data_IF_554487130856
#
_entry.id   IF_554487130856
#
_cell.length_a   1.000
_cell.length_b   1.000
_cell.length_c   1.000
_cell.angle_alpha   90.00
_cell.angle_beta   90.00
_cell.angle_gamma   90.00
#
_symmetry.space_group_name_H-M   'P 1'
#
loop_
_entity.id
_entity.type
_entity.pdbx_description
1 polymer ?
#
# COMPACT_ATOMS: atom_id res chain seq x y z
N UNK A 1 25.27 -14.93 -10.19
CA UNK A 1 23.33 -14.83 -10.36
C UNK A 1 23.37 -12.81 -10.08
N UNK A 2 22.90 -12.57 -11.54
CA UNK A 2 23.05 -11.30 -11.25
C UNK A 2 21.67 -10.48 -11.31
N UNK A 3 21.52 -9.81 -10.15
CA UNK A 3 20.57 -9.48 -9.56
C UNK A 3 19.98 -7.80 -10.54
N UNK A 4 20.32 -7.65 -11.66
CA UNK A 4 20.30 -6.47 -12.27
C UNK A 4 18.74 -6.24 -12.76
N UNK A 5 17.60 -7.20 -12.65
CA UNK A 5 16.96 -7.13 -13.79
C UNK A 5 15.72 -6.03 -12.50
N UNK A 6 16.01 -5.79 -11.27
CA UNK A 6 15.30 -5.27 -10.23
C UNK A 6 15.73 -3.27 -10.41
N UNK A 7 17.05 -3.17 -11.15
CA UNK A 7 17.03 -1.76 -10.85
C UNK A 7 15.84 -0.92 -12.47
N UNK A 8 15.30 -1.26 -12.97
CA UNK A 8 14.46 -0.28 -14.07
C UNK A 8 12.65 -0.89 -13.95
N UNK A 9 12.19 -1.48 -12.68
CA UNK A 9 10.67 -1.52 -12.59
C UNK A 9 10.24 -0.75 -11.84
N UNK A 10 9.56 0.07 -12.71
CA UNK A 10 9.14 1.45 -11.68
C UNK A 10 7.98 0.83 -10.65
N UNK A 11 7.49 1.44 -10.02
CA UNK A 11 6.31 0.92 -8.85
C UNK A 11 5.39 0.09 -9.20
N UNK A 12 5.60 -1.79 -8.73
CA UNK A 12 4.56 -2.61 -9.52
C UNK A 12 2.93 -2.02 -9.03
N UNK A 13 2.09 -2.48 -10.16
CA UNK A 13 1.13 -2.54 -9.98
C UNK A 13 0.53 -2.94 -8.65
N UNK A 14 0.15 -2.68 -7.67
CA UNK A 14 0.18 -2.94 -6.37
C UNK A 14 -0.72 -1.71 -5.56
N UNK A 15 -1.33 -2.26 -4.10
CA UNK A 15 -2.09 -1.56 -3.81
C UNK A 15 -1.03 -1.56 -2.09
N UNK A 16 -0.19 -0.42 -1.72
CA UNK A 16 0.47 -0.34 -0.55
C UNK A 16 0.12 -0.21 0.39
N UNK A 17 0.35 -0.58 1.66
CA UNK A 17 0.25 -0.41 3.11
C UNK A 17 1.82 0.51 3.46
N UNK A 18 1.68 1.98 3.48
CA UNK A 18 3.16 2.44 3.67
C UNK A 18 3.47 2.66 5.25
N UNK A 19 4.41 2.46 5.37
CA UNK A 19 5.13 2.02 7.34
C UNK A 19 6.04 2.94 7.58
N UNK A 20 5.46 4.40 7.78
CA UNK A 20 6.80 5.22 7.99
C UNK A 20 6.56 5.75 9.15
N UNK A 21 7.92 6.02 9.51
CA UNK A 21 8.69 6.60 10.70
C UNK A 21 8.49 7.93 10.90
N UNK A 22 8.34 8.69 11.84
CA UNK A 22 8.57 10.16 11.44
C UNK A 22 10.14 10.86 11.36
N UNK A 23 10.43 11.95 11.05
CA UNK A 23 11.61 12.44 10.16
C UNK A 23 11.95 13.68 11.19
N UNK A 24 11.00 14.59 11.32
CA UNK A 24 10.45 16.10 11.84
C UNK A 24 9.87 16.14 12.71
N UNK A 25 10.16 16.29 14.15
CA UNK A 25 9.26 16.97 14.99
C UNK A 25 8.50 18.00 14.60
N UNK A 26 6.91 17.42 14.72
CA UNK A 26 5.84 18.67 14.84
C UNK A 26 5.12 18.17 13.07
N UNK A 27 5.89 17.66 12.21
CA UNK A 27 5.38 16.93 10.90
C UNK A 27 4.57 15.98 10.96
N UNK A 28 3.42 16.09 10.41
CA UNK A 28 2.63 14.40 10.18
C UNK A 28 3.38 13.27 9.36
N UNK A 29 3.54 12.68 9.89
CA UNK A 29 3.98 11.43 8.82
C UNK A 29 3.03 10.16 9.02
N UNK A 30 1.75 9.96 9.20
CA UNK A 30 0.99 8.80 10.10
C UNK A 30 1.53 7.35 9.31
N UNK A 31 1.32 6.58 10.04
CA UNK A 31 1.87 4.86 8.96
C UNK A 31 0.69 4.43 8.76
N UNK A 32 0.42 3.48 8.26
CA UNK A 32 -0.79 2.56 7.74
C UNK A 32 -1.29 3.84 6.42
N UNK A 33 -0.54 4.42 5.49
CA UNK A 33 -0.96 5.26 4.28
C UNK A 33 -1.75 4.34 3.09
N UNK A 34 -2.69 4.36 2.61
CA UNK A 34 -2.66 3.65 1.01
C UNK A 34 -2.00 4.68 -0.03
N UNK A 35 -0.99 3.78 -0.87
CA UNK A 35 -0.88 3.99 -1.86
C UNK A 35 -0.63 3.17 -2.91
N UNK A 36 -1.51 3.82 -4.26
CA UNK A 36 -2.30 2.91 -5.48
C UNK A 36 -1.32 3.23 -6.96
N UNK A 37 -0.05 2.70 -6.87
CA UNK A 37 0.59 2.64 -7.74
C UNK A 37 -0.33 1.84 -9.19
N UNK A 38 -0.31 1.90 -10.02
CA UNK A 38 -1.60 1.46 -11.42
C UNK A 38 -2.81 0.91 -10.76
N UNK A 39 -3.39 1.38 -9.85
CA UNK A 39 -4.74 0.94 -9.36
C UNK A 39 -5.21 2.33 -8.67
N UNK A 40 -6.85 1.37 -8.87
CA UNK A 40 -8.18 3.12 -8.25
C UNK A 40 -8.86 2.16 -6.92
N UNK A 41 -8.66 3.03 -6.21
CA UNK A 41 -9.56 2.61 -5.28
C UNK A 41 -11.13 3.11 -4.93
N UNK A 42 -12.20 2.48 -4.44
CA UNK A 42 -13.53 3.55 -3.67
C UNK A 42 -13.18 3.72 -2.39
N UNK A 43 -13.82 5.02 -2.25
CA UNK A 43 -13.36 5.34 -0.50
C UNK A 43 -14.89 6.16 -0.54
N UNK A 44 -16.17 5.93 0.12
CA UNK A 44 -17.23 6.64 0.70
C UNK A 44 -17.98 6.75 -0.80
N UNK A 45 -17.71 6.06 -1.26
CA UNK A 45 -18.70 5.74 -2.94
C UNK A 45 -18.23 6.32 -4.00
N UNK A 46 -17.25 6.96 -4.17
CA UNK A 46 -16.28 7.57 -4.78
C UNK A 46 -14.89 7.23 -5.17
N UNK A 47 -14.66 7.12 -6.53
CA UNK A 47 -13.30 6.90 -7.09
C UNK A 47 -12.37 7.36 -6.60
N UNK A 48 -11.12 7.38 -5.94
CA UNK A 48 -10.17 7.74 -5.63
C UNK A 48 -8.85 7.85 -6.61
N UNK A 49 -8.94 9.23 -7.11
CA UNK A 49 -7.70 9.22 -8.21
C UNK A 49 -6.22 10.24 -7.38
N UNK A 50 -5.94 10.17 -6.32
CA UNK A 50 -5.22 10.46 -5.49
C UNK A 50 -4.14 9.06 -5.26
N UNK A 51 -2.72 9.39 -5.77
CA UNK A 51 -2.20 8.37 -5.85
C UNK A 51 -1.73 7.82 -4.48
N UNK A 52 -1.48 8.30 -3.64
CA UNK A 52 -1.39 8.63 -1.60
C UNK A 52 -2.13 9.17 -1.04
N UNK A 53 -3.20 8.02 0.22
CA UNK A 53 -4.06 9.03 1.00
C UNK A 53 -3.41 8.79 2.17
N UNK A 54 -3.08 9.74 3.05
CA UNK A 54 -3.39 9.59 4.37
C UNK A 54 -4.34 8.85 5.42
N UNK A 55 -3.64 7.92 5.90
CA UNK A 55 -4.54 7.20 7.10
C UNK A 55 -4.67 7.95 8.48
N UNK A 56 -5.36 7.72 8.91
CA UNK A 56 -6.11 8.49 10.31
C UNK A 56 -5.32 8.00 11.80
N UNK A 57 -3.82 8.05 12.02
CA UNK A 57 -2.43 7.48 12.51
C UNK A 57 -2.04 8.53 13.39
N UNK A 58 -1.44 8.26 14.21
CA UNK A 58 -0.42 9.27 14.59
C UNK A 58 0.97 8.67 13.94
N UNK A 59 2.01 9.90 13.70
CA UNK A 59 3.39 9.35 13.53
C UNK A 59 3.96 8.65 15.19
N UNK A 60 4.18 7.62 14.45
CA UNK A 60 5.66 7.53 15.25
C UNK A 60 6.89 7.44 15.51
N UNK A 61 8.10 7.69 16.15
CA UNK A 61 9.14 7.94 16.31
C UNK A 61 10.20 7.19 16.85
N UNK A 62 11.35 7.20 16.14
CA UNK A 62 12.53 6.18 16.56
C UNK A 62 12.04 4.89 16.20
N UNK A 63 12.63 4.24 17.27
CA UNK A 63 12.72 2.78 17.14
C UNK A 63 11.21 1.83 17.83
N UNK A 64 10.49 2.93 17.70
CA UNK A 64 9.06 2.14 18.27
C UNK A 64 8.60 0.80 17.46
N UNK A 65 8.14 -0.29 17.86
CA UNK A 65 8.04 -1.46 16.97
C UNK A 65 5.97 -0.72 17.16
N UNK A 66 5.49 -1.01 15.72
CA UNK A 66 3.91 -1.24 15.71
C UNK A 66 3.21 -2.51 15.21
N UNK A 67 2.22 -2.59 15.80
CA UNK A 67 1.29 -3.52 15.09
C UNK A 67 0.78 -3.43 13.49
N UNK A 68 0.75 -3.97 12.77
CA UNK A 68 0.56 -3.51 11.46
C UNK A 68 -0.47 -4.60 11.10
N UNK A 69 -2.00 -4.77 10.45
CA UNK A 69 -2.18 -5.55 9.77
C UNK A 69 -3.60 -5.36 8.74
N UNK A 70 -3.81 -5.58 7.82
CA UNK A 70 -4.75 -5.56 6.52
C UNK A 70 -5.44 -6.88 6.45
N UNK A 71 -6.41 -5.72 6.67
CA UNK A 71 -8.20 -7.44 6.88
C UNK A 71 -8.57 -7.18 5.32
N UNK A 72 -8.82 -8.24 4.20
CA UNK A 72 -9.08 -7.94 3.19
C UNK A 72 -10.52 -8.90 3.33
N UNK A 73 -11.50 -8.40 2.85
CA UNK A 73 -12.53 -8.92 3.43
C UNK A 73 -13.74 -8.50 2.53
N UNK A 74 -14.31 -9.69 1.41
CA UNK A 74 -14.74 -9.57 -0.04
C UNK A 74 -14.60 -8.39 -1.07
N UNK A 75 -14.53 -7.28 -0.84
CA UNK A 75 -14.11 -6.04 -2.00
C UNK A 75 -13.46 -5.02 -1.29
N UNK A 76 -13.59 -5.46 0.49
CA UNK A 76 -13.02 -4.20 1.53
C UNK A 76 -12.21 -4.34 1.92
N UNK A 77 -10.80 -3.28 2.25
CA UNK A 77 -9.91 -3.17 2.45
C UNK A 77 -9.85 -2.53 3.67
N UNK A 78 -8.95 -2.81 4.85
CA UNK A 78 -8.82 -2.21 5.69
C UNK A 78 -7.61 -2.28 6.61
N UNK A 79 -6.79 -1.21 6.64
CA UNK A 79 -5.53 -1.05 7.35
C UNK A 79 -5.35 -0.86 9.04
N UNK A 80 -5.07 -1.33 9.91
CA UNK A 80 -4.83 -2.01 11.14
C UNK A 80 -3.71 -0.98 11.88
N UNK A 81 -3.68 -0.11 12.39
CA UNK A 81 -2.46 0.25 13.00
C UNK A 81 -2.12 0.01 14.44
N UNK A 82 -1.79 -1.09 15.27
CA UNK A 82 -1.91 -1.00 16.71
C UNK A 82 -3.42 -1.55 16.97
N UNK A 83 -3.76 -2.30 16.81
CA UNK A 83 -5.48 -2.99 16.44
C UNK A 83 -6.80 -1.77 16.22
N UNK A 84 -5.91 -0.29 15.92
CA UNK A 84 -6.75 0.54 15.52
C UNK A 84 -7.64 0.76 13.96
N UNK A 85 -8.44 0.47 13.28
CA UNK A 85 -9.00 0.47 11.98
C UNK A 85 -8.03 2.46 11.60
N UNK A 86 -7.67 2.14 10.43
CA UNK A 86 -6.68 3.59 9.89
C UNK A 86 -7.35 4.46 8.52
N UNK A 87 -7.22 3.01 7.94
CA UNK A 87 -7.91 3.47 6.31
C UNK A 87 -8.52 2.36 5.99
N UNK A 88 -9.95 2.91 5.40
CA UNK A 88 -10.36 1.72 4.70
C UNK A 88 -10.98 2.34 3.47
N UNK A 89 -10.63 1.40 2.27
CA UNK A 89 -11.39 1.13 0.92
C UNK A 89 -11.56 -0.05 0.32
N UNK A 90 -12.10 -0.07 -0.99
CA UNK A 90 -12.96 -1.19 -1.48
C UNK A 90 -12.47 -1.10 -3.22
N UNK A 91 -12.90 -2.11 -3.68
CA UNK A 91 -12.97 -2.46 -5.21
C UNK A 91 -11.93 -1.88 -6.12
N UNK A 92 -10.53 -2.62 -5.65
CA UNK A 92 -9.37 -2.09 -6.45
C UNK A 92 -9.65 -2.39 -8.05
N UNK A 93 -9.50 -1.48 -8.90
CA UNK A 93 -8.58 -1.76 -9.80
C UNK A 93 -7.42 -1.01 -10.58
N UNK A 94 -7.44 -1.88 -11.61
CA UNK A 94 -6.23 -1.61 -12.84
C UNK A 94 -6.74 0.42 -12.72
N UNK A 95 -5.27 0.77 -13.28
CA UNK A 95 -5.84 2.30 -13.82
C UNK A 95 -4.61 3.24 -13.09
N UNK A 96 -4.79 4.28 -13.72
CA UNK A 96 -3.86 5.60 -12.78
C UNK A 96 -2.81 5.98 -12.76
N UNK A 97 -1.94 6.38 -11.67
CA UNK A 97 -1.01 6.37 -11.96
C UNK A 97 -0.19 5.95 -12.17
N UNK A 98 1.16 5.51 -12.65
CA UNK A 98 2.14 4.67 -13.04
C UNK A 98 1.34 3.30 -14.02
N UNK A 99 0.59 3.52 -14.69
CA UNK A 99 0.14 2.39 -15.17
C UNK A 99 1.01 2.29 -16.95
N UNK A 100 1.33 3.39 -17.47
CA UNK A 100 1.95 3.42 -18.38
C UNK A 100 3.45 2.98 -18.19
N UNK A 101 3.87 2.80 -16.70
CA UNK A 101 5.29 2.43 -16.45
C UNK A 101 4.76 0.73 -16.50
N UNK A 102 3.87 0.06 -16.69
CA UNK A 102 3.78 -1.37 -16.76
C UNK A 102 3.83 -2.11 -17.75
N UNK A 103 3.35 -3.16 -18.15
CA UNK A 103 3.70 -4.09 -19.01
C UNK A 103 2.32 -3.67 -20.07
N UNK A 104 2.78 -4.08 -21.04
CA UNK A 104 1.26 -4.03 -22.14
C UNK A 104 0.26 -4.69 -21.82
N UNK A 105 0.89 -5.70 -21.47
CA UNK A 105 -0.85 -6.67 -20.67
C UNK A 105 -1.52 -6.28 -19.66
N UNK A 106 -0.79 -5.53 -18.76
CA UNK A 106 -0.88 -5.29 -17.66
C UNK A 106 -2.09 -3.61 -18.41
N UNK A 107 -1.29 -3.16 -19.12
CA UNK A 107 -2.03 -1.44 -19.59
C UNK A 107 -3.63 -2.15 -20.34
N UNK A 108 -3.47 -3.09 -21.18
CA UNK A 108 -4.59 -3.70 -21.81
C UNK A 108 -5.70 -4.22 -20.54
N UNK A 109 -5.65 -4.13 -19.32
CA UNK A 109 -6.63 -4.28 -18.97
C UNK A 109 -6.81 -3.13 -17.71
N UNK A 110 -6.77 -2.17 -18.41
CA UNK A 110 -7.16 -1.00 -17.39
C UNK A 110 -8.59 -1.01 -17.07
N UNK A 111 -9.08 -0.55 -15.93
CA UNK A 111 -10.58 -0.68 -15.80
C UNK A 111 -10.94 -1.90 -15.02
N UNK A 112 -10.09 -2.98 -15.25
CA UNK A 112 -10.50 -4.49 -14.80
C UNK A 112 -10.37 -4.36 -13.35
N UNK A 113 -11.02 -5.12 -12.39
CA UNK A 113 -11.20 -5.51 -10.57
C UNK A 113 -9.56 -6.37 -10.73
N UNK A 114 -8.80 -5.91 -9.47
CA UNK A 114 -8.23 -6.29 -8.79
C UNK A 114 -8.50 -7.70 -8.17
N UNK A 115 -7.68 -9.06 -8.99
CA UNK A 115 -8.89 -10.25 -8.06
C UNK A 115 -7.58 -10.93 -7.31
N UNK A 116 -6.59 -10.19 -7.16
CA UNK A 116 -5.21 -11.18 -5.91
C UNK A 116 -3.94 -10.79 -6.76
N UNK A 117 -3.08 -11.13 -5.88
CA UNK A 117 -1.51 -10.99 -5.97
C UNK A 117 -0.99 -11.56 -5.44
N UNK A 118 0.22 -11.14 -4.99
CA UNK A 118 1.40 -11.50 -3.96
C UNK A 118 1.46 -10.09 -3.14
N UNK A 119 2.04 -10.82 -1.47
CA UNK A 119 2.34 -9.78 -0.66
C UNK A 119 3.83 -10.22 -0.87
N UNK A 120 4.21 -8.84 -0.87
CA UNK A 120 5.99 -7.73 -0.44
C UNK A 120 5.99 -7.18 0.84
N UNK A 121 7.01 -7.19 1.28
CA UNK A 121 7.89 -6.37 2.38
C UNK A 121 8.80 -5.33 1.56
N UNK A 122 9.04 -4.03 1.44
CA UNK A 122 9.55 -3.14 0.93
C UNK A 122 10.16 -2.47 2.01
N UNK A 123 11.46 -2.10 1.44
CA UNK A 123 12.48 -1.07 2.04
C UNK A 123 12.18 0.18 0.81
N UNK A 124 11.78 1.17 1.33
CA UNK A 124 11.82 2.04 0.18
C UNK A 124 12.62 3.51 1.23
N UNK A 125 14.61 3.91 0.15
CA UNK A 125 14.83 5.10 0.87
C UNK A 125 15.28 5.28 2.37
N UNK A 126 14.65 4.18 3.20
CA UNK A 126 15.45 3.75 4.93
C UNK A 126 15.24 2.85 5.47
N UNK A 127 15.48 1.88 6.38
CA UNK A 127 15.51 1.08 6.69
C UNK A 127 14.67 1.05 7.64
N UNK A 128 13.88 -0.50 7.72
CA UNK A 128 12.93 -1.04 8.22
C UNK A 128 12.99 -2.49 8.67
N UNK A 129 12.16 -2.70 9.73
CA UNK A 129 12.44 -4.18 10.01
C UNK A 129 11.40 -5.07 10.43
N UNK A 130 11.06 -5.70 10.22
CA UNK A 130 9.52 -6.61 10.35
C UNK A 130 10.20 -8.08 10.95
N UNK A 131 9.07 -8.42 11.87
CA UNK A 131 9.03 -9.41 12.16
C UNK A 131 7.49 -9.92 12.79
N UNK A 132 7.21 -11.27 13.42
CA UNK A 132 5.97 -12.11 13.65
C UNK A 132 5.13 -11.74 12.40
N UNK A 133 5.76 -12.32 11.09
CA UNK A 133 4.96 -11.90 9.71
C UNK A 133 3.76 -13.07 9.79
N UNK A 134 2.59 -13.12 9.14
CA UNK A 134 1.52 -13.90 9.93
C UNK A 134 0.43 -14.01 8.60
N UNK A 135 -0.46 -15.15 8.02
CA UNK A 135 -1.63 -14.85 7.01
C UNK A 135 -2.53 -15.20 7.82
N UNK A 136 -3.35 -14.80 7.86
CA UNK A 136 -5.03 -15.94 8.56
C UNK A 136 -5.64 -15.87 7.11
N UNK A 137 -6.16 -17.05 6.52
CA UNK A 137 -7.22 -17.08 5.48
C UNK A 137 -8.86 -16.58 6.49
N UNK A 138 -9.74 -15.88 5.92
CA UNK A 138 -10.69 -15.83 6.78
C UNK A 138 -11.76 -16.43 5.82
#
# INVERSE_FOLDING_TARGET
MQYQLLLKQGFPLSLEVQLLGGVTPGEPRPSGNLCTPATHVVMNGEQITEHCIMAECKTYYGEEWIDAEVVVNNNSITHFIDGKPVITYSMPTIGGDFLDSTSKEIQAKDGESLKGGYISLQSESHPIEFKNIQILEL
#
